data_IF_572451428442
#
_entry.id   IF_572451428442
#
_cell.length_a   1.000
_cell.length_b   1.000
_cell.length_c   1.000
_cell.angle_alpha   90.00
_cell.angle_beta   90.00
_cell.angle_gamma   90.00
#
_symmetry.space_group_name_H-M   'P 1'
#
loop_
_entity.id
_entity.type
_entity.pdbx_description
1 polymer ?
#
# COMPACT_ATOMS: atom_id res chain seq x y z
N UNK A 1 -43.00 -42.88 -10.36
CA UNK A 1 -41.52 -42.16 -9.46
C UNK A 1 -41.21 -41.36 -10.38
N UNK A 2 -41.35 -40.22 -9.89
CA UNK A 2 -40.25 -39.14 -10.46
C UNK A 2 -38.69 -38.51 -10.11
N UNK A 3 -37.79 -38.85 -10.71
CA UNK A 3 -36.35 -38.29 -9.93
C UNK A 3 -36.09 -37.30 -9.79
N UNK A 4 -36.06 -36.75 -8.75
CA UNK A 4 -35.81 -35.11 -8.17
C UNK A 4 -34.59 -34.77 -8.52
N UNK A 5 -34.71 -34.08 -9.53
CA UNK A 5 -33.34 -32.85 -9.96
C UNK A 5 -32.90 -32.35 -9.06
N UNK A 6 -31.99 -32.52 -8.62
CA UNK A 6 -30.88 -31.97 -8.07
C UNK A 6 -30.49 -30.44 -8.90
N UNK A 7 -31.14 -29.59 -7.85
CA UNK A 7 -30.65 -28.23 -8.29
C UNK A 7 -29.15 -27.84 -8.20
N UNK A 8 -28.47 -27.58 -8.84
CA UNK A 8 -27.52 -26.85 -9.24
C UNK A 8 -27.19 -25.77 -8.64
N UNK A 9 -26.38 -25.91 -7.66
CA UNK A 9 -26.02 -24.52 -6.60
C UNK A 9 -25.44 -23.31 -7.76
N UNK A 10 -25.89 -21.90 -7.86
CA UNK A 10 -25.41 -20.97 -8.39
C UNK A 10 -23.92 -20.94 -8.33
N UNK A 11 -23.11 -21.01 -9.09
CA UNK A 11 -22.04 -20.58 -8.90
C UNK A 11 -21.64 -19.43 -8.17
N UNK A 12 -20.91 -19.51 -6.84
CA UNK A 12 -20.69 -18.79 -5.86
C UNK A 12 -19.46 -17.98 -7.04
N UNK A 13 -19.59 -16.68 -6.73
CA UNK A 13 -18.83 -15.92 -7.13
C UNK A 13 -17.70 -15.67 -6.60
N UNK A 14 -16.16 -16.09 -6.91
CA UNK A 14 -15.34 -16.04 -6.45
C UNK A 14 -14.83 -14.05 -6.13
N UNK A 15 -14.21 -14.01 -5.03
CA UNK A 15 -13.40 -12.56 -5.27
C UNK A 15 -12.89 -12.93 -6.17
N UNK A 16 -12.64 -10.86 -7.20
CA UNK A 16 -11.99 -10.90 -8.35
C UNK A 16 -10.81 -10.34 -7.80
N UNK A 17 -10.02 -10.72 -8.64
CA UNK A 17 -8.20 -10.05 -8.14
C UNK A 17 -8.09 -9.79 -10.11
N UNK A 18 -7.88 -8.26 -10.08
CA UNK A 18 -6.92 -7.56 -11.28
C UNK A 18 -6.03 -6.72 -10.82
N UNK A 19 -5.18 -7.61 -12.03
CA UNK A 19 -4.25 -6.34 -12.00
C UNK A 19 -3.70 -4.89 -13.02
N UNK A 20 -4.02 -4.11 -12.63
CA UNK A 20 -3.92 -3.11 -13.21
C UNK A 20 -2.74 -1.96 -13.36
N UNK A 21 -2.23 -1.39 -14.42
CA UNK A 21 -1.57 -0.62 -14.48
C UNK A 21 -0.69 0.33 -13.88
N UNK A 22 -2.01 0.72 -13.36
CA UNK A 22 -1.99 2.22 -12.63
C UNK A 22 -3.02 2.32 -11.13
N UNK A 23 -2.84 3.38 -10.09
CA UNK A 23 -3.66 3.21 -9.37
C UNK A 23 -5.27 4.41 -9.99
N UNK A 24 -6.16 3.57 -9.67
CA UNK A 24 -7.45 4.23 -9.73
C UNK A 24 -7.69 5.34 -9.37
N UNK A 25 -8.01 6.49 -9.59
CA UNK A 25 -7.70 7.76 -8.77
C UNK A 25 -8.77 8.10 -7.92
N UNK A 26 -9.80 7.45 -7.69
CA UNK A 26 -9.79 7.11 -6.26
C UNK A 26 -9.54 6.94 -5.23
N UNK A 27 -8.42 5.49 -5.59
CA UNK A 27 -7.61 5.52 -4.50
C UNK A 27 -6.79 6.53 -4.16
N UNK A 28 -6.00 7.07 -5.07
CA UNK A 28 -5.38 8.57 -4.87
C UNK A 28 -5.58 9.48 -3.68
N UNK A 29 -4.68 9.67 -3.06
CA UNK A 29 -4.63 10.64 -2.34
C UNK A 29 -5.27 11.78 -2.40
N UNK A 30 -5.50 12.93 -1.82
CA UNK A 30 -5.57 14.33 -1.87
C UNK A 30 -4.18 14.45 -2.00
N UNK A 31 -2.71 14.30 -1.41
CA UNK A 31 -1.49 14.90 -1.73
C UNK A 31 -0.63 14.02 -2.80
N UNK A 32 -1.39 13.35 -3.55
CA UNK A 32 -1.00 12.40 -4.72
C UNK A 32 -0.19 13.31 -6.03
N UNK A 33 1.09 13.11 -6.27
CA UNK A 33 1.70 13.98 -7.32
C UNK A 33 1.20 13.72 -8.72
N UNK A 34 1.50 14.31 -9.33
CA UNK A 34 0.47 14.70 -10.70
C UNK A 34 2.27 14.10 -11.74
N UNK A 35 3.23 14.95 -11.55
CA UNK A 35 4.26 14.71 -11.88
C UNK A 35 5.56 14.00 -11.52
N UNK A 36 4.73 13.11 -10.76
CA UNK A 36 5.69 11.76 -9.95
C UNK A 36 6.67 10.89 -10.88
N UNK A 37 6.24 11.16 -12.34
CA UNK A 37 6.93 10.26 -13.17
C UNK A 37 8.62 10.92 -13.56
N UNK A 38 7.94 12.24 -14.30
CA UNK A 38 8.99 12.95 -14.30
C UNK A 38 9.94 13.65 -13.26
N UNK A 39 9.49 13.58 -12.54
CA UNK A 39 10.51 14.33 -11.48
C UNK A 39 11.41 12.95 -11.01
N UNK A 40 10.77 11.54 -10.57
CA UNK A 40 11.90 10.29 -10.50
C UNK A 40 12.79 10.69 -11.64
N UNK A 41 12.43 10.75 -12.64
CA UNK A 41 13.11 10.32 -13.57
C UNK A 41 14.32 11.53 -13.95
N UNK A 42 13.97 13.28 -13.50
CA UNK A 42 15.61 13.65 -13.37
C UNK A 42 15.78 13.51 -12.04
N UNK A 43 15.82 13.16 -10.97
CA UNK A 43 15.91 13.11 -9.98
C UNK A 43 17.61 12.06 -9.81
N UNK A 44 16.89 10.48 -10.39
CA UNK A 44 17.76 9.75 -10.63
C UNK A 44 18.89 9.88 -12.08
N UNK A 45 18.33 10.34 -13.17
CA UNK A 45 19.10 11.08 -14.53
C UNK A 45 20.33 11.91 -13.59
N UNK A 46 19.89 13.48 -13.22
CA UNK A 46 20.61 14.35 -12.98
C UNK A 46 20.85 15.16 -11.69
N UNK A 47 20.53 13.94 -10.55
CA UNK A 47 20.34 14.73 -9.36
C UNK A 47 20.00 15.33 -8.89
N UNK A 48 18.84 16.09 -9.74
CA UNK A 48 18.21 17.38 -9.07
C UNK A 48 17.42 16.63 -8.20
N UNK A 49 16.91 18.07 -7.58
CA UNK A 49 15.86 18.08 -5.89
C UNK A 49 14.72 18.00 -6.81
N UNK A 50 13.94 16.59 -6.83
CA UNK A 50 12.17 16.67 -7.31
C UNK A 50 11.67 17.47 -6.90
N UNK A 51 10.47 18.30 -7.86
CA UNK A 51 9.69 19.50 -7.48
C UNK A 51 8.28 18.80 -7.46
N UNK A 52 7.75 18.19 -7.01
CA UNK A 52 6.59 17.37 -6.77
C UNK A 52 4.79 18.57 -7.09
N UNK A 53 4.22 18.44 -7.77
CA UNK A 53 2.92 19.06 -8.65
C UNK A 53 2.09 18.14 -7.89
N UNK A 54 1.15 18.47 -6.64
CA UNK A 54 0.22 17.61 -6.33
C UNK A 54 -0.98 18.26 -7.08
N UNK A 55 -2.18 17.24 -6.71
CA UNK A 55 -3.55 17.21 -6.70
C UNK A 55 -4.21 18.20 -6.41
N UNK A 56 -3.97 18.83 -5.25
CA UNK A 56 -4.70 19.97 -4.68
C UNK A 56 -3.95 21.04 -4.66
N UNK A 57 -4.70 22.08 -4.70
CA UNK A 57 -3.78 23.76 -4.66
C UNK A 57 -2.81 23.62 -3.45
N UNK A 58 -1.64 24.54 -3.26
CA UNK A 58 -0.90 25.39 -2.79
C UNK A 58 -2.05 25.73 -1.42
N UNK A 59 -3.05 25.82 -1.48
CA UNK A 59 -3.97 26.61 -0.62
C UNK A 59 -4.57 25.28 0.16
N UNK A 60 -5.08 24.37 -0.27
CA UNK A 60 -5.49 23.16 0.31
C UNK A 60 -4.48 22.59 1.16
N UNK A 61 -3.53 22.30 0.65
CA UNK A 61 -2.08 22.00 1.58
C UNK A 61 -1.98 22.87 2.60
N UNK A 62 -1.77 24.13 2.64
CA UNK A 62 -1.34 24.96 4.08
C UNK A 62 -2.76 25.06 4.95
N UNK A 63 -4.18 24.70 4.52
CA UNK A 63 -5.23 24.34 5.19
C UNK A 63 -5.11 22.73 6.01
N UNK A 64 -4.35 21.65 5.20
CA UNK A 64 -4.42 20.51 5.66
C UNK A 64 -3.11 20.20 6.36
N UNK A 65 -2.16 21.05 6.05
CA UNK A 65 -0.73 21.67 7.41
C UNK A 65 -0.89 22.22 8.58
N UNK A 66 -1.89 23.54 8.43
CA UNK A 66 -2.54 24.19 9.60
C UNK A 66 -3.13 23.20 10.60
N UNK A 67 -3.84 22.04 10.15
CA UNK A 67 -5.07 21.22 11.29
C UNK A 67 -3.48 20.37 12.01
N UNK A 68 -4.69 20.11 13.20
CA UNK A 68 -3.62 19.23 14.06
C UNK A 68 -2.87 18.00 14.08
N UNK A 69 -3.86 17.64 12.89
CA UNK A 69 -2.76 16.24 12.42
C UNK A 69 -1.72 16.38 11.49
N UNK A 70 -1.26 17.47 10.73
CA UNK A 70 -0.21 18.25 9.77
C UNK A 70 0.74 19.40 10.53
N UNK A 71 0.35 20.09 12.03
CA UNK A 71 1.55 20.30 12.86
C UNK A 71 2.63 19.08 12.85
N UNK A 72 3.57 19.69 13.26
CA UNK A 72 5.10 18.62 13.14
C UNK A 72 5.28 19.34 14.82
N UNK A 73 5.19 17.75 15.73
CA UNK A 73 5.30 17.99 16.82
C UNK A 73 6.69 17.85 17.27
N UNK A 74 7.18 17.70 18.14
CA UNK A 74 8.49 17.57 18.65
C UNK A 74 8.08 16.94 20.34
N UNK A 75 7.54 17.04 20.73
CA UNK A 75 6.98 16.45 22.02
C UNK A 75 7.44 14.97 22.59
N UNK A 76 7.33 13.97 21.27
CA UNK A 76 7.83 12.58 21.62
C UNK A 76 9.28 12.46 20.64
N UNK A 77 10.28 13.60 20.43
CA UNK A 77 11.16 13.04 19.20
C UNK A 77 12.50 12.56 20.10
N UNK A 78 12.61 13.01 21.37
CA UNK A 78 13.77 12.45 22.37
C UNK A 78 12.88 10.94 22.45
N UNK A 79 12.12 10.31 22.97
CA UNK A 79 11.10 8.96 22.95
C UNK A 79 11.25 8.33 21.87
N UNK A 80 11.12 8.97 20.47
CA UNK A 80 11.21 8.53 19.42
C UNK A 80 12.26 7.90 18.84
N UNK A 81 13.61 8.48 18.81
CA UNK A 81 14.82 8.74 18.72
C UNK A 81 15.55 7.60 19.77
N UNK A 82 15.04 7.46 20.83
CA UNK A 82 15.41 5.90 21.64
C UNK A 82 15.04 4.60 21.71
N UNK A 83 13.39 4.85 20.90
CA UNK A 83 12.90 3.96 20.25
C UNK A 83 13.94 3.25 18.94
N UNK A 84 14.25 4.26 18.02
CA UNK A 84 14.94 3.63 17.03
C UNK A 84 16.01 3.65 17.27
N UNK A 85 16.82 3.89 18.28
CA UNK A 85 18.41 3.75 18.87
C UNK A 85 18.37 2.07 19.14
N UNK A 86 17.33 1.94 19.88
CA UNK A 86 16.94 0.22 20.40
C UNK A 86 16.54 -0.85 19.73
N UNK A 87 15.53 0.07 18.20
CA UNK A 87 15.63 -1.04 17.27
C UNK A 87 17.24 -1.08 16.36
N UNK A 88 17.21 -0.19 16.45
CA UNK A 88 18.94 -0.34 15.53
C UNK A 88 19.82 -0.97 16.02
N UNK A 89 19.96 -1.23 17.37
CA UNK A 89 21.13 -2.01 18.16
C UNK A 89 20.54 -3.51 18.47
N UNK A 90 19.20 -3.59 18.16
CA UNK A 90 18.80 -4.88 18.28
C UNK A 90 18.97 -5.82 16.93
N UNK A 91 18.93 -4.61 15.71
CA UNK A 91 18.37 -5.65 13.98
C UNK A 91 19.35 -5.04 13.11
N UNK A 92 20.15 -3.90 13.67
CA UNK A 92 20.93 -3.51 12.87
C UNK A 92 20.12 -2.89 11.70
N UNK A 93 20.02 -3.08 10.65
CA UNK A 93 19.69 -2.06 9.45
C UNK A 93 17.84 -2.69 9.37
N UNK A 94 17.26 -1.77 8.92
CA UNK A 94 15.51 -1.57 7.77
C UNK A 94 15.16 -3.19 7.85
N UNK A 95 16.18 -3.22 7.23
CA UNK A 95 16.10 -4.95 6.40
C UNK A 95 15.85 -6.34 7.36
N UNK A 96 16.55 -6.35 8.04
CA UNK A 96 16.67 -7.23 8.88
C UNK A 96 15.33 -7.13 9.84
N UNK A 97 14.44 -5.94 10.34
CA UNK A 97 13.57 -5.54 10.98
C UNK A 97 12.56 -6.18 10.04
N UNK A 98 12.40 -6.04 9.17
CA UNK A 98 11.49 -6.18 8.25
C UNK A 98 11.44 -7.98 7.86
N UNK A 99 12.68 -8.60 7.75
CA UNK A 99 12.75 -9.85 7.42
C UNK A 99 12.05 -10.68 8.79
N UNK A 100 12.49 -9.90 10.05
CA UNK A 100 12.29 -10.71 11.30
C UNK A 100 10.77 -10.61 11.63
N UNK A 101 10.52 -9.31 11.72
CA UNK A 101 9.06 -8.70 11.89
C UNK A 101 7.66 -9.11 10.97
N UNK A 102 7.69 -9.43 9.80
CA UNK A 102 7.02 -9.54 8.64
C UNK A 102 7.18 -10.22 7.69
N UNK A 103 8.07 -11.47 8.14
CA UNK A 103 8.31 -12.65 7.29
C UNK A 103 9.39 -11.95 6.02
N UNK A 104 9.39 -12.95 5.22
CA UNK A 104 10.01 -12.83 3.59
C UNK A 104 9.30 -12.02 2.82
N UNK A 105 10.00 -11.27 1.84
CA UNK A 105 8.95 -10.76 0.98
C UNK A 105 8.27 -11.96 0.03
N UNK A 106 6.92 -12.33 -0.02
CA UNK A 106 6.41 -12.86 -0.88
C UNK A 106 5.53 -12.04 -2.36
N UNK A 107 5.78 -12.93 -3.57
CA UNK A 107 5.57 -12.67 -4.69
C UNK A 107 3.92 -12.17 -4.71
N UNK A 108 3.60 -11.81 -5.91
CA UNK A 108 1.99 -11.19 -5.99
C UNK A 108 1.45 -12.69 -6.01
N UNK A 109 1.68 -13.89 -6.26
CA UNK A 109 0.90 -15.16 -6.97
C UNK A 109 0.93 -15.58 -5.38
N UNK A 110 1.79 -15.98 -4.34
CA UNK A 110 2.25 -16.10 -3.20
C UNK A 110 1.35 -15.03 -2.30
N UNK A 111 1.10 -14.07 -2.31
CA UNK A 111 0.09 -13.10 -2.16
C UNK A 111 -1.06 -13.49 -2.16
N UNK A 112 -1.42 -13.26 -3.63
CA UNK A 112 -2.44 -13.67 -3.76
C UNK A 112 -3.78 -14.77 -3.47
N UNK A 113 -2.34 -16.57 -3.31
CA UNK A 113 -3.09 -17.72 -2.36
C UNK A 113 -3.61 -17.39 -1.12
N UNK A 114 -2.24 -16.58 -0.02
CA UNK A 114 -2.96 -16.19 0.84
C UNK A 114 -4.06 -15.74 1.40
N UNK A 115 -4.59 -15.01 -0.03
CA UNK A 115 -5.52 -13.90 0.26
C UNK A 115 -6.77 -14.39 0.08
N UNK A 116 -6.67 -15.28 -0.80
CA UNK A 116 -8.15 -16.38 -1.40
C UNK A 116 -8.31 -17.39 0.09
N UNK A 117 -6.84 -18.14 0.98
CA UNK A 117 -7.51 -18.39 2.05
C UNK A 117 -8.02 -18.21 2.75
N UNK A 118 -7.17 -16.89 3.26
CA UNK A 118 -8.18 -15.78 4.20
C UNK A 118 -9.54 -14.93 3.88
N UNK A 119 -10.14 -15.30 2.99
CA UNK A 119 -11.53 -14.41 2.52
C UNK A 119 -11.94 -15.43 2.37
N UNK A 120 -11.25 -16.78 2.05
CA UNK A 120 -12.28 -18.08 2.77
C UNK A 120 -12.79 -18.52 3.73
N UNK A 121 -11.74 -18.23 4.94
CA UNK A 121 -11.78 -18.35 6.13
C UNK A 121 -12.78 -17.48 6.87
N UNK A 122 -12.68 -16.06 6.52
CA UNK A 122 -13.16 -15.28 7.12
C UNK A 122 -14.94 -15.09 5.99
N UNK A 123 -15.41 -16.23 5.54
CA UNK A 123 -16.70 -15.78 4.41
C UNK A 123 -16.81 -14.49 3.77
N UNK A 124 -15.68 -13.95 3.34
CA UNK A 124 -16.16 -12.73 2.37
C UNK A 124 -15.49 -13.42 1.24
N UNK A 125 -16.51 -14.31 0.61
CA UNK A 125 -16.28 -14.84 -0.57
C UNK A 125 -17.34 -13.81 -1.70
N UNK A 126 -16.76 -13.78 -2.87
CA UNK A 126 -17.63 -12.63 -3.79
C UNK A 126 -17.82 -11.70 -3.38
N UNK A 127 -17.49 -10.98 -2.29
CA UNK A 127 -18.08 -9.73 -1.90
C UNK A 127 -16.67 -8.27 -1.92
N UNK A 128 -15.44 -8.83 -2.68
CA UNK A 128 -14.13 -7.57 -2.57
C UNK A 128 -14.08 -8.29 -3.84
N UNK A 129 -13.27 -7.22 -4.23
CA UNK A 129 -12.59 -6.60 -6.13
C UNK A 129 -11.01 -6.49 -5.36
N UNK A 130 -10.18 -7.39 -5.42
CA UNK A 130 -8.56 -6.41 -5.46
C UNK A 130 -7.85 -6.28 -6.34
N UNK A 131 -7.35 -5.09 -6.26
CA UNK A 131 -6.50 -4.52 -7.35
C UNK A 131 -4.92 -4.61 -7.50
N UNK A 132 -3.91 -4.95 -8.38
CA UNK A 132 -2.31 -5.25 -7.83
C UNK A 132 -2.10 -4.16 -8.65
N UNK A 133 -1.18 -3.51 -7.96
CA UNK A 133 -1.29 -1.85 -8.78
C UNK A 133 0.59 -1.94 -8.48
N UNK A 134 1.71 -1.59 -9.76
CA UNK A 134 3.03 -1.21 -9.58
C UNK A 134 2.90 -0.26 -8.57
N UNK A 135 2.43 0.89 -8.33
CA UNK A 135 2.56 2.07 -8.06
C UNK A 135 2.67 1.98 -6.38
N UNK A 136 1.79 0.70 -5.75
CA UNK A 136 1.79 0.78 -4.02
C UNK A 136 2.69 -0.26 -3.65
N UNK A 137 3.43 -0.73 -4.11
CA UNK A 137 4.78 -1.38 -4.10
C UNK A 137 5.62 -0.93 -2.66
N UNK A 138 5.77 -1.34 -1.76
CA UNK A 138 6.34 -1.55 -0.16
C UNK A 138 8.17 -1.56 -1.15
N UNK A 139 8.37 -2.26 -2.11
CA UNK A 139 9.74 -2.31 -2.16
C UNK A 139 10.10 -1.42 -2.87
N UNK A 140 11.47 -0.88 -1.75
CA UNK A 140 12.58 0.19 -1.93
C UNK A 140 13.13 -1.06 -3.30
N UNK A 141 13.00 -1.32 -4.30
CA UNK A 141 14.15 -1.41 -5.32
C UNK A 141 14.90 -0.01 -5.76
N UNK A 142 16.12 0.17 -4.49
CA UNK A 142 16.83 1.55 -5.24
C UNK A 142 17.73 0.30 -6.06
#
# INVERSE_FOLDING_TARGET
>A
MKPKGHKKGAPQKGNVFQEIDSTPSKFQGRLWPTNLQEEKEKFLRFGLTPHFQLKETAVDLDNAVSKKRGQIRFELLQEAKAILDCVKKKFGDGDNYFDLAFGNVIDQEQATKVLIEYLADNSINGEMTIYWTPELTALNKT
#
